data_IF_408441996128
#
_entry.id   IF_408441996128
#
_cell.length_a   1.000
_cell.length_b   1.000
_cell.length_c   1.000
_cell.angle_alpha   90.00
_cell.angle_beta   90.00
_cell.angle_gamma   90.00
#
_symmetry.space_group_name_H-M   'P 1'
#
loop_
_entity.id
_entity.type
_entity.pdbx_description
1 polymer ?
#
# COMPACT_ATOMS: atom_id res chain seq x y z
N UNK A 1 2.90 39.84 1.39
CA UNK A 1 2.72 39.02 0.32
C UNK A 1 3.44 38.01 0.08
N UNK A 2 2.81 36.80 0.28
CA UNK A 2 2.41 35.45 0.25
C UNK A 2 3.72 34.93 -0.25
N UNK A 3 4.54 34.28 0.34
CA UNK A 3 5.48 33.56 -0.33
C UNK A 3 4.73 31.92 -0.10
N UNK A 4 4.53 31.34 -1.17
CA UNK A 4 3.85 30.08 -1.27
C UNK A 4 4.86 28.80 -0.71
N UNK A 5 4.12 28.24 0.23
CA UNK A 5 4.94 27.18 0.69
C UNK A 5 4.52 26.03 -0.37
N UNK A 6 5.30 25.67 -1.57
CA UNK A 6 5.39 24.49 -2.08
C UNK A 6 5.59 23.10 -1.44
N UNK A 7 4.29 22.92 -1.24
CA UNK A 7 3.98 21.56 -0.90
C UNK A 7 4.90 20.26 -1.81
N UNK A 8 5.63 20.09 -1.05
CA UNK A 8 6.92 18.58 -1.65
C UNK A 8 6.00 17.59 -0.75
N UNK A 9 5.16 16.89 -2.26
CA UNK A 9 4.60 15.64 -1.89
C UNK A 9 6.03 14.46 -1.74
N UNK A 10 5.55 14.11 -0.31
CA UNK A 10 6.31 12.59 -0.16
C UNK A 10 6.14 11.29 -1.17
N UNK A 11 6.85 10.92 -1.91
CA UNK A 11 6.66 9.87 -2.96
C UNK A 11 6.90 8.63 -2.01
N UNK A 12 5.65 7.12 -1.76
CA UNK A 12 5.42 6.72 -1.58
C UNK A 12 5.20 5.78 -2.68
N UNK A 13 5.67 4.78 -3.05
CA UNK A 13 6.16 4.07 -3.99
C UNK A 13 5.13 2.81 -4.06
N UNK A 14 4.33 2.88 -4.85
CA UNK A 14 3.38 1.51 -5.58
C UNK A 14 4.31 0.40 -5.59
N UNK A 15 4.26 -0.46 -5.01
CA UNK A 15 5.21 -1.84 -5.29
C UNK A 15 4.27 -2.46 -6.67
N UNK A 16 4.79 -2.75 -7.16
CA UNK A 16 4.74 -2.73 -8.78
C UNK A 16 4.74 -4.64 -8.96
N UNK A 17 3.41 -5.27 -8.97
CA UNK A 17 3.73 -6.56 -9.48
C UNK A 17 2.79 -7.38 -10.68
N UNK A 18 3.68 -6.93 -11.81
CA UNK A 18 3.19 -7.70 -12.89
C UNK A 18 3.04 -8.87 -13.27
N UNK A 19 1.93 -9.87 -13.25
CA UNK A 19 2.09 -11.27 -13.42
C UNK A 19 1.01 -11.43 -14.79
N UNK A 20 1.69 -12.85 -14.94
CA UNK A 20 0.95 -13.50 -16.20
C UNK A 20 0.11 -14.86 -15.14
N UNK A 21 -0.64 -15.39 -15.65
CA UNK A 21 -1.71 -16.60 -15.17
C UNK A 21 -2.33 -16.63 -13.87
N UNK A 22 -2.46 -15.56 -12.67
CA UNK A 22 -2.60 -15.39 -11.70
C UNK A 22 -4.34 -15.99 -11.49
N UNK A 23 -5.03 -15.67 -12.66
CA UNK A 23 -6.80 -15.53 -12.49
C UNK A 23 -6.84 -17.49 -12.33
N UNK A 24 -6.29 -18.45 -12.09
CA UNK A 24 -6.11 -19.66 -12.56
C UNK A 24 -5.67 -19.99 -10.91
N UNK A 25 -4.49 -19.44 -10.32
CA UNK A 25 -3.97 -20.33 -8.75
C UNK A 25 -5.39 -19.71 -8.11
N UNK A 26 -5.01 -20.76 -7.60
CA UNK A 26 -6.67 -20.97 -5.78
C UNK A 26 -6.16 -20.07 -4.86
N UNK A 27 -4.66 -20.15 -4.89
CA UNK A 27 -4.58 -19.07 -3.69
C UNK A 27 -4.78 -17.98 -3.58
N UNK A 28 -3.95 -16.99 -4.61
CA UNK A 28 -4.27 -15.97 -5.52
C UNK A 28 -5.29 -15.61 -5.52
N UNK A 29 -6.27 -16.44 -5.83
CA UNK A 29 -7.74 -15.30 -6.48
C UNK A 29 -8.46 -15.31 -5.28
N UNK A 30 -7.51 -16.02 -3.94
CA UNK A 30 -8.30 -15.28 -2.49
C UNK A 30 -7.77 -13.69 -1.91
N UNK A 31 -6.49 -13.45 -2.60
CA UNK A 31 -6.12 -11.61 -2.37
C UNK A 31 -6.99 -11.16 -2.41
N UNK A 32 -6.85 -9.80 -2.08
CA UNK A 32 -7.49 -8.50 -1.86
C UNK A 32 -7.56 -8.13 -3.64
N UNK A 33 -8.41 -7.52 -3.77
CA UNK A 33 -8.71 -6.82 -5.64
C UNK A 33 -7.31 -6.09 -5.50
N UNK A 34 -6.59 -6.00 -6.25
CA UNK A 34 -5.64 -4.40 -6.38
C UNK A 34 -4.34 -4.70 -5.90
N UNK A 35 -3.96 -6.17 -5.19
CA UNK A 35 -2.98 -6.63 -4.61
C UNK A 35 -1.64 -6.86 -5.66
N UNK A 36 -1.99 -7.02 -6.63
CA UNK A 36 -1.09 -7.51 -7.77
C UNK A 36 -1.57 -6.63 -9.23
N UNK A 37 -2.49 -5.74 -9.11
CA UNK A 37 -2.66 -4.27 -9.69
C UNK A 37 -1.78 -3.95 -10.27
N UNK A 38 -0.47 -4.30 -11.06
CA UNK A 38 0.51 -3.87 -11.39
C UNK A 38 0.43 -2.02 -12.42
N UNK A 39 0.93 -1.18 -12.12
CA UNK A 39 1.07 -0.10 -13.04
C UNK A 39 -0.52 1.33 -13.09
N UNK A 40 -0.73 1.35 -11.57
CA UNK A 40 -1.75 2.33 -11.66
C UNK A 40 -0.93 3.73 -11.94
N UNK A 41 -1.66 4.60 -12.79
CA UNK A 41 -1.02 5.84 -13.19
C UNK A 41 -1.67 6.74 -12.07
N UNK A 42 -2.14 6.47 -10.94
CA UNK A 42 -2.75 7.83 -9.76
C UNK A 42 -2.46 6.57 -8.51
N UNK A 43 -2.33 6.80 -7.26
CA UNK A 43 -2.52 6.11 -5.91
C UNK A 43 -2.53 7.36 -4.85
N UNK A 44 -3.24 6.90 -3.82
CA UNK A 44 -3.41 7.65 -2.46
C UNK A 44 -2.85 6.35 -1.59
N UNK A 45 -1.97 6.86 -0.70
CA UNK A 45 -1.93 6.10 0.76
C UNK A 45 -2.74 6.94 2.15
N UNK A 46 -3.39 5.76 2.06
CA UNK A 46 -3.93 6.71 3.57
C UNK A 46 -3.45 6.05 5.20
N UNK A 47 -3.09 6.29 6.17
CA UNK A 47 -2.74 5.83 7.30
C UNK A 47 -4.25 6.49 8.19
N UNK A 48 -4.98 5.42 9.28
CA UNK A 48 -5.38 6.03 9.51
C UNK A 48 -5.69 5.43 11.13
N UNK A 49 -5.78 6.83 12.39
CA UNK A 49 -6.19 5.95 13.22
C UNK A 49 -7.31 6.50 14.05
N UNK A 50 -8.33 5.52 14.48
CA UNK A 50 -9.12 5.73 15.35
C UNK A 50 -9.55 6.92 15.96
N UNK A 51 -10.26 7.56 16.39
CA UNK A 51 -10.60 8.64 17.43
C UNK A 51 -10.54 7.89 18.94
N UNK A 52 -10.34 9.20 19.62
CA UNK A 52 -9.38 8.62 21.65
C UNK A 52 -11.06 8.29 22.14
N UNK A 53 -12.55 8.75 21.23
CA UNK A 53 -13.18 8.38 22.34
C UNK A 53 -14.62 7.16 21.75
N UNK A 54 -13.85 6.59 20.43
CA UNK A 54 -14.32 4.98 20.45
C UNK A 54 -14.06 4.00 21.16
N UNK A 55 -15.29 3.47 22.06
CA UNK A 55 -15.01 2.11 22.58
C UNK A 55 -13.98 0.92 21.21
N UNK A 56 -13.23 0.79 20.77
CA UNK A 56 -12.20 0.47 20.15
C UNK A 56 -13.01 -1.49 20.20
N UNK A 57 -13.05 -1.80 21.28
CA UNK A 57 -13.10 -3.47 21.46
C UNK A 57 -14.73 -3.69 21.52
N UNK A 58 -15.26 -2.39 21.33
CA UNK A 58 -17.10 -3.16 20.90
C UNK A 58 -17.23 -4.17 19.83
N UNK A 59 -18.28 -4.80 19.99
CA UNK A 59 -18.23 -6.05 18.66
C UNK A 59 -18.95 -5.22 17.15
N UNK A 60 -20.09 -3.49 17.92
CA UNK A 60 -20.66 -3.28 16.93
C UNK A 60 -19.70 -2.31 16.07
N UNK A 61 -18.85 -1.39 16.95
CA UNK A 61 -17.62 -0.76 16.85
C UNK A 61 -17.00 -1.45 15.40
N UNK A 62 -16.09 -2.99 15.88
CA UNK A 62 -15.12 -3.47 15.21
C UNK A 62 -16.02 -3.79 13.97
N UNK A 63 -17.19 -4.43 14.27
CA UNK A 63 -18.22 -4.74 12.58
C UNK A 63 -18.32 -3.66 11.99
N UNK A 64 -18.48 -2.75 12.45
CA UNK A 64 -19.05 -1.50 11.73
C UNK A 64 -17.63 -0.89 10.54
N UNK A 65 -16.46 -0.97 11.59
CA UNK A 65 -14.85 -0.81 10.53
C UNK A 65 -14.79 -1.13 9.62
N UNK A 66 -15.15 -2.84 9.52
CA UNK A 66 -14.33 -4.20 9.19
C UNK A 66 -15.45 -3.91 7.84
N UNK A 67 -16.59 -3.58 8.49
CA UNK A 67 -17.66 -3.86 6.96
C UNK A 67 -17.53 -2.69 6.29
N UNK A 68 -17.40 -1.22 6.58
CA UNK A 68 -16.87 0.07 6.37
C UNK A 68 -15.51 -0.51 5.17
N UNK A 69 -14.81 -0.56 5.64
CA UNK A 69 -13.54 -1.45 4.92
C UNK A 69 -13.66 -2.09 3.86
N UNK A 70 -14.50 -2.92 4.00
CA UNK A 70 -15.31 -3.62 2.95
C UNK A 70 -15.99 -2.94 1.61
N UNK A 71 -16.67 -2.64 2.41
CA UNK A 71 -17.79 -1.33 1.43
C UNK A 71 -16.86 -0.38 0.91
N UNK A 72 -15.71 -0.02 1.15
CA UNK A 72 -14.85 1.03 0.54
C UNK A 72 -13.92 -0.07 -0.83
N UNK A 73 -13.51 -1.11 -0.32
CA UNK A 73 -12.93 -2.10 -1.15
C UNK A 73 -13.85 -2.39 -2.63
N UNK A 74 -15.62 -2.82 -1.97
CA UNK A 74 -16.27 -2.83 -3.05
C UNK A 74 -16.37 -1.63 -3.82
N UNK A 75 -16.70 -0.23 -3.49
CA UNK A 75 -17.19 0.73 -3.64
C UNK A 75 -16.05 0.54 -5.34
N UNK A 76 -14.49 0.74 -4.74
CA UNK A 76 -13.47 1.36 -5.40
C UNK A 76 -13.62 0.47 -6.95
N UNK A 77 -13.66 -0.82 -6.35
CA UNK A 77 -14.06 -2.17 -7.81
C UNK A 77 -15.21 -1.54 -8.69
N UNK A 78 -16.42 -1.18 -7.87
CA UNK A 78 -17.65 -0.45 -8.92
C UNK A 78 -17.01 0.74 -10.03
N UNK A 79 -15.97 1.80 -9.77
CA UNK A 79 -15.77 2.36 -10.40
C UNK A 79 -14.87 1.83 -11.77
N UNK A 80 -14.61 0.94 -11.80
CA UNK A 80 -14.15 -0.02 -12.87
C UNK A 80 -15.20 0.14 -14.44
N UNK A 81 -14.47 0.87 -15.41
CA UNK A 81 -14.96 1.13 -16.73
C UNK A 81 -14.34 0.42 -17.88
N UNK A 82 -15.14 0.01 -18.92
CA UNK A 82 -14.71 -0.45 -20.53
C UNK A 82 -14.89 0.24 -21.22
N UNK A 83 -14.13 0.80 -21.90
CA UNK A 83 -14.36 1.85 -22.98
C UNK A 83 -15.03 1.21 -24.44
N UNK A 84 -15.76 1.58 -25.91
CA UNK A 84 -15.95 0.80 -26.38
C UNK A 84 -14.73 0.48 -27.31
N UNK A 85 -13.88 0.86 -27.08
CA UNK A 85 -12.26 0.46 -27.83
C UNK A 85 -12.03 -0.62 -27.25
N UNK A 86 -12.64 -1.09 -26.17
CA UNK A 86 -11.81 -2.18 -25.27
C UNK A 86 -11.01 -1.83 -24.09
N UNK A 87 -10.16 -0.83 -24.20
CA UNK A 87 -9.74 -0.39 -22.90
C UNK A 87 -10.54 0.09 -21.01
N UNK A 88 -9.50 -1.12 -20.41
CA UNK A 88 -10.07 -0.80 -19.20
C UNK A 88 -9.75 -0.53 -18.04
N UNK A 89 -10.44 0.40 -17.79
CA UNK A 89 -9.58 1.52 -16.90
C UNK A 89 -10.21 0.75 -15.24
N UNK A 90 -9.14 0.54 -14.46
CA UNK A 90 -9.53 0.12 -13.13
C UNK A 90 -9.10 0.93 -11.77
N UNK A 91 -10.04 0.68 -10.67
CA UNK A 91 -9.84 1.82 -9.10
C UNK A 91 -10.10 0.42 -8.47
N UNK A 92 -8.74 0.57 -7.53
CA UNK A 92 -8.41 -0.56 -6.61
C UNK A 92 -8.42 -0.16 -4.99
N UNK A 93 -9.01 -0.24 -4.14
CA UNK A 93 -8.23 -0.22 -2.60
C UNK A 93 -8.21 -1.69 -1.97
N UNK A 94 -6.94 -1.73 -1.23
CA UNK A 94 -6.45 -2.45 -0.43
C UNK A 94 -6.49 -2.05 0.63
N UNK A 95 -6.99 -3.05 1.69
CA UNK A 95 -7.00 -2.30 3.32
C UNK A 95 -5.92 -3.33 4.29
N UNK A 96 -5.18 -2.39 5.28
CA UNK A 96 -4.68 -3.54 6.31
C UNK A 96 -4.80 -3.13 7.31
N UNK A 97 -5.05 -3.72 8.15
CA UNK A 97 -5.28 -3.62 9.22
C UNK A 97 -3.73 -3.95 10.92
N UNK A 98 -3.79 -2.94 11.53
CA UNK A 98 -2.85 -2.88 12.75
C UNK A 98 -3.15 -5.09 13.29
N UNK A 99 -2.20 -5.38 12.98
CA UNK A 99 -1.91 -6.74 13.47
C UNK A 99 -2.23 -7.00 15.00
N UNK A 100 -1.98 -6.45 15.93
CA UNK A 100 -1.63 -5.93 17.53
C UNK A 100 -3.47 -6.31 17.40
N UNK A 101 -4.15 -5.22 17.22
CA UNK A 101 -5.75 -5.05 16.66
C UNK A 101 -6.65 -5.68 16.42
N UNK A 102 -5.85 -6.33 15.29
CA UNK A 102 -6.77 -7.38 14.34
C UNK A 102 -6.40 -8.67 15.15
N UNK A 103 -5.51 -9.12 15.73
CA UNK A 103 -5.48 -10.27 16.41
C UNK A 103 -6.17 -10.25 17.91
N UNK A 104 -6.26 -9.34 18.64
CA UNK A 104 -7.28 -8.80 19.92
C UNK A 104 -8.76 -9.04 19.61
N UNK A 105 -9.38 -8.74 18.37
CA UNK A 105 -10.74 -8.43 18.22
C UNK A 105 -10.86 -9.85 17.15
N UNK A 106 -10.21 -10.58 16.85
CA UNK A 106 -10.56 -11.94 16.34
C UNK A 106 -9.47 -12.87 16.99
N UNK A 107 -9.54 -13.00 18.52
CA UNK A 107 -8.46 -13.55 19.15
C UNK A 107 -9.39 -15.43 19.44
N UNK A 108 -10.10 -16.00 19.29
CA UNK A 108 -11.03 -17.12 19.18
C UNK A 108 -10.78 -18.19 17.88
N UNK A 109 -9.84 -17.38 16.93
CA UNK A 109 -9.44 -17.50 15.53
C UNK A 109 -8.04 -17.93 15.72
N UNK A 110 -7.39 -19.44 15.54
CA UNK A 110 -6.83 -20.00 15.86
C UNK A 110 -5.07 -19.59 14.55
N UNK A 111 -6.17 -18.81 13.58
CA UNK A 111 -4.97 -18.35 12.19
C UNK A 111 -4.87 -17.10 12.81
N UNK A 112 -5.88 -16.59 13.50
CA UNK A 112 -5.28 -14.51 13.66
C UNK A 112 -4.51 -14.17 14.80
N UNK A 113 -4.85 -14.59 15.93
CA UNK A 113 -4.26 -14.64 17.26
C UNK A 113 -3.09 -15.04 17.63
N UNK A 114 -2.36 -15.79 16.32
CA UNK A 114 -1.03 -16.02 16.17
C UNK A 114 -0.22 -15.04 14.97
N UNK A 115 -1.01 -14.37 14.77
CA UNK A 115 0.05 -13.31 14.09
C UNK A 115 1.32 -12.45 14.33
N UNK A 116 1.67 -12.39 13.86
CA UNK A 116 3.41 -11.15 14.08
C UNK A 116 3.15 -10.22 14.19
N UNK A 117 3.80 -9.53 15.55
CA UNK A 117 3.51 -9.01 16.16
C UNK A 117 4.63 -8.02 15.98
N UNK A 118 4.80 -6.38 16.02
CA UNK A 118 5.56 -5.39 15.92
C UNK A 118 5.84 -5.24 17.58
N UNK A 119 6.96 -5.62 18.35
CA UNK A 119 7.56 -5.06 19.36
C UNK A 119 8.28 -3.79 19.53
N UNK A 120 8.22 -2.72 19.91
CA UNK A 120 8.61 -1.54 20.29
C UNK A 120 8.19 -0.53 19.06
N UNK A 121 9.08 0.55 18.87
CA UNK A 121 8.79 1.90 18.57
C UNK A 121 9.98 2.27 17.22
N UNK A 122 10.58 1.23 17.04
CA UNK A 122 11.67 1.12 16.35
C UNK A 122 11.61 -0.37 15.09
N UNK A 123 11.91 0.20 13.76
CA UNK A 123 11.97 -1.06 12.69
C UNK A 123 13.44 -1.60 12.92
N UNK A 124 14.51 -0.39 13.54
CA UNK A 124 15.55 -1.28 13.50
C UNK A 124 15.93 -0.90 14.72
N UNK A 125 16.26 -1.36 15.78
CA UNK A 125 16.42 -0.93 17.24
C UNK A 125 18.08 0.16 17.66
N UNK A 126 18.90 0.15 16.51
CA UNK A 126 19.62 1.38 16.31
C UNK A 126 19.36 2.56 15.77
N UNK A 127 18.32 2.23 14.64
CA UNK A 127 18.04 3.74 13.74
C UNK A 127 17.08 4.61 14.43
N UNK A 128 17.67 5.90 14.46
CA UNK A 128 16.84 7.45 14.69
C UNK A 128 16.58 7.41 13.72
N UNK A 129 16.03 6.55 12.81
CA UNK A 129 14.84 7.28 10.92
C UNK A 129 13.79 6.48 10.65
N UNK A 130 14.17 5.00 11.13
CA UNK A 130 13.17 3.94 11.12
C UNK A 130 12.31 3.75 12.16
N UNK A 131 11.65 4.92 12.54
CA UNK A 131 10.51 4.85 13.18
C UNK A 131 8.96 4.34 12.74
N UNK A 132 8.39 4.02 14.25
CA UNK A 132 6.79 2.93 14.07
C UNK A 132 6.00 4.28 14.74
N UNK A 133 5.30 4.72 13.26
CA UNK A 133 4.69 6.02 13.65
C UNK A 133 3.33 5.53 13.54
N UNK A 134 2.88 4.60 13.83
CA UNK A 134 1.80 3.55 14.20
C UNK A 134 0.62 4.10 13.25
N UNK A 135 -0.59 3.54 13.15
CA UNK A 135 -1.31 3.59 12.44
C UNK A 135 -2.81 2.41 12.67
N UNK A 136 -4.32 2.37 12.36
CA UNK A 136 -4.78 1.46 12.84
C UNK A 136 -5.67 0.83 11.92
N UNK A 137 -5.86 1.42 10.98
CA UNK A 137 -6.16 1.00 9.21
C UNK A 137 -5.19 1.59 8.32
N UNK A 138 -4.83 0.86 7.29
CA UNK A 138 -3.95 1.43 6.12
C UNK A 138 -4.69 1.12 5.10
N UNK A 139 -4.97 2.21 4.55
CA UNK A 139 -5.67 2.04 3.35
C UNK A 139 -4.37 2.27 1.55
N UNK A 140 -4.15 1.48 0.16
CA UNK A 140 -4.30 1.91 -0.83
C UNK A 140 -4.89 1.77 -1.83
N UNK A 141 -5.08 2.78 -1.78
CA UNK A 141 -6.08 3.30 -3.52
C UNK A 141 -5.55 3.73 -4.52
N UNK A 142 -5.44 2.74 -5.59
CA UNK A 142 -5.03 2.85 -6.89
C UNK A 142 -6.31 3.02 -7.55
N UNK A 143 -5.73 3.95 -8.81
CA UNK A 143 -6.48 4.23 -9.87
C UNK A 143 -5.77 4.09 -11.72
N UNK A 144 -6.23 3.68 -12.54
CA UNK A 144 -5.99 4.19 -13.78
C UNK A 144 -6.38 5.70 -14.54
N UNK A 145 -7.36 6.63 -13.51
CA UNK A 145 -7.98 7.81 -13.78
C UNK A 145 -8.52 8.52 -11.96
N UNK A 146 -7.30 9.45 -12.19
CA UNK A 146 -7.73 10.46 -11.35
C UNK A 146 -8.47 10.76 -10.42
N UNK A 147 -10.01 11.20 -11.57
CA UNK A 147 -10.85 11.08 -11.09
C UNK A 147 -11.73 10.09 -9.84
N UNK A 148 -11.71 9.10 -10.51
CA UNK A 148 -12.21 8.04 -9.85
C UNK A 148 -11.49 7.64 -8.20
N UNK A 149 -9.96 7.63 -8.45
CA UNK A 149 -9.24 7.57 -7.03
C UNK A 149 -9.88 8.79 -6.24
N UNK A 150 -10.17 10.64 -6.66
CA UNK A 150 -10.91 11.09 -5.66
C UNK A 150 -12.00 10.63 -5.55
N UNK A 151 -12.59 9.88 -6.34
CA UNK A 151 -13.97 9.45 -5.40
C UNK A 151 -14.22 8.50 -4.88
N UNK A 152 -13.05 7.55 -4.82
CA UNK A 152 -12.89 6.60 -3.75
C UNK A 152 -11.89 7.00 -2.66
N UNK A 153 -11.09 8.36 -2.57
CA UNK A 153 -10.77 8.75 -1.36
C UNK A 153 -11.20 9.46 -0.44
N UNK A 154 -12.61 10.43 -1.37
CA UNK A 154 -14.00 10.75 -0.75
C UNK A 154 -15.50 10.05 0.13
N UNK A 155 -15.37 8.75 -0.84
CA UNK A 155 -16.33 8.05 0.03
C UNK A 155 -15.39 7.12 1.15
N UNK A 156 -13.86 6.84 1.23
CA UNK A 156 -13.77 6.25 2.48
C UNK A 156 -13.35 7.43 3.63
N UNK A 157 -13.48 8.90 3.20
CA UNK A 157 -13.45 9.67 4.09
C UNK A 157 -15.07 9.79 4.60
N UNK A 158 -15.94 9.47 3.87
CA UNK A 158 -17.02 9.84 4.63
C UNK A 158 -17.33 8.32 5.27
N UNK A 159 -17.31 7.39 4.78
CA UNK A 159 -18.00 6.11 5.48
C UNK A 159 -17.00 6.05 7.38
N UNK A 160 -15.68 6.11 6.74
CA UNK A 160 -14.56 6.33 7.52
C UNK A 160 -14.82 7.32 8.86
N UNK A 161 -15.74 8.43 8.82
CA UNK A 161 -16.18 9.61 9.46
C UNK A 161 -16.22 9.76 10.85
N UNK A 162 -16.88 8.14 11.42
CA UNK A 162 -17.86 8.27 12.22
C UNK A 162 -16.38 7.55 13.17
N UNK A 163 -15.83 6.82 12.21
CA UNK A 163 -14.46 6.10 13.34
C UNK A 163 -13.23 6.30 13.66
N UNK A 164 -12.88 7.47 13.02
CA UNK A 164 -11.07 8.34 13.01
C UNK A 164 -11.62 9.25 13.08
N UNK A 165 -10.43 9.71 13.21
CA UNK A 165 -9.70 10.74 13.01
C UNK A 165 -9.18 11.46 11.98
N UNK A 166 -8.59 12.63 11.96
CA UNK A 166 -8.18 13.38 10.62
C UNK A 166 -7.13 12.07 9.70
N UNK A 167 -6.86 11.38 8.55
CA UNK A 167 -6.00 11.32 7.72
C UNK A 167 -4.78 11.45 7.56
N UNK A 168 -3.73 10.50 7.76
CA UNK A 168 -2.51 10.51 7.11
C UNK A 168 -2.19 10.50 5.54
N UNK A 169 -2.52 11.49 4.81
CA UNK A 169 -2.65 11.19 3.08
C UNK A 169 -1.26 11.41 2.64
N UNK A 170 -0.91 10.57 1.27
CA UNK A 170 -0.16 11.04 1.06
C UNK A 170 -0.62 10.48 -0.60
N UNK A 171 -0.20 11.49 -1.98
CA UNK A 171 -0.46 11.27 -3.35
C UNK A 171 0.67 10.59 -3.78
N UNK A 172 0.16 10.33 -4.99
CA UNK A 172 1.64 9.26 -5.63
C UNK A 172 0.66 9.61 -7.15
N UNK A 173 1.55 9.79 -8.42
CA UNK A 173 1.71 9.88 -9.85
C UNK A 173 2.66 9.67 -10.22
N UNK A 174 2.46 8.32 -11.61
CA UNK A 174 3.80 7.57 -11.63
C UNK A 174 3.78 8.54 -13.19
N UNK A 175 5.42 8.80 -12.72
CA UNK A 175 5.65 9.04 -14.37
C UNK A 175 6.98 8.13 -14.54
N UNK A 176 6.43 7.45 -15.85
CA UNK A 176 7.59 6.71 -16.28
C UNK A 176 8.15 5.76 -15.72
N UNK A 177 7.80 5.08 -14.87
CA UNK A 177 8.38 3.75 -14.25
C UNK A 177 10.04 4.27 -13.37
N UNK A 178 9.85 5.49 -13.30
CA UNK A 178 11.45 5.56 -12.78
C UNK A 178 11.54 6.32 -11.41
N UNK A 179 12.12 5.93 -10.32
CA UNK A 179 12.34 6.40 -9.06
C UNK A 179 13.13 7.45 -8.73
N UNK A 180 12.96 8.74 -8.35
CA UNK A 180 14.36 9.53 -7.50
C UNK A 180 14.74 10.23 -8.85
N UNK A 181 13.66 11.24 -9.21
CA UNK A 181 13.91 12.22 -10.27
C UNK A 181 14.25 11.16 -11.59
N UNK A 182 13.93 10.27 -11.94
CA UNK A 182 13.65 9.44 -13.21
C UNK A 182 15.37 8.84 -13.40
N UNK A 183 15.70 8.29 -12.13
CA UNK A 183 17.18 8.06 -12.10
C UNK A 183 17.37 6.33 -11.98
N UNK A 184 16.11 5.68 -11.77
CA UNK A 184 16.24 4.75 -11.64
C UNK A 184 14.92 3.41 -12.33
N UNK A 185 14.92 2.46 -12.78
CA UNK A 185 13.51 1.55 -12.58
C UNK A 185 13.15 0.70 -11.30
N UNK A 186 12.05 1.25 -10.94
CA UNK A 186 11.79 0.63 -9.89
C UNK A 186 11.26 -1.33 -9.56
N UNK A 187 10.88 -1.90 -9.13
CA UNK A 187 10.65 -3.25 -9.08
C UNK A 187 10.77 -4.07 -10.23
N UNK A 188 12.06 -4.41 -10.65
CA UNK A 188 12.79 -5.35 -11.48
C UNK A 188 13.17 -6.21 -10.75
N UNK A 189 13.33 -6.72 -8.99
CA UNK A 189 13.49 -7.61 -8.61
C UNK A 189 12.22 -8.03 -7.82
N UNK A 190 11.39 -7.47 -8.21
CA UNK A 190 9.70 -7.85 -7.61
C UNK A 190 9.18 -9.88 -8.14
N UNK A 191 8.84 -10.53 -7.38
CA UNK A 191 8.65 -11.89 -8.16
C UNK A 191 7.30 -11.67 -8.65
N UNK A 192 7.56 -12.13 -10.20
CA UNK A 192 6.20 -12.14 -10.97
C UNK A 192 5.96 -13.54 -11.07
N UNK A 193 6.21 -14.35 -11.07
CA UNK A 193 5.82 -15.47 -11.16
C UNK A 193 4.55 -16.31 -9.88
N UNK A 194 3.75 -16.90 -10.24
CA UNK A 194 2.85 -17.27 -9.59
C UNK A 194 3.42 -18.23 -7.80
N UNK A 195 4.46 -18.96 -8.04
CA UNK A 195 5.32 -19.70 -7.09
C UNK A 195 6.03 -18.99 -6.13
N UNK A 196 6.82 -17.74 -6.40
CA UNK A 196 7.58 -16.88 -6.06
C UNK A 196 6.55 -16.00 -5.04
N UNK A 197 5.22 -15.68 -5.56
CA UNK A 197 4.40 -14.98 -5.01
C UNK A 197 3.51 -15.41 -4.00
N UNK A 198 3.14 -17.00 -3.64
CA UNK A 198 2.84 -17.72 -2.94
C UNK A 198 3.59 -18.09 -1.74
N UNK A 199 5.22 -18.20 -2.07
CA UNK A 199 6.61 -18.25 -1.98
C UNK A 199 6.70 -17.09 -0.43
N UNK A 200 6.57 -16.19 -0.91
CA UNK A 200 7.55 -14.90 -0.57
C UNK A 200 6.34 -13.48 -0.09
N UNK A 201 5.22 -13.84 -0.80
CA UNK A 201 4.16 -12.13 -0.52
C UNK A 201 3.30 -12.93 0.24
N UNK A 202 2.68 -14.02 -0.25
CA UNK A 202 0.66 -14.09 0.33
C UNK A 202 1.21 -15.57 1.31
N UNK A 203 0.58 -16.04 2.02
CA UNK A 203 0.24 -17.14 2.87
C UNK A 203 -0.14 -17.76 2.11
N UNK A 204 -0.03 -18.99 2.04
CA UNK A 204 -0.23 -19.79 1.42
C UNK A 204 -0.95 -20.93 1.87
N UNK A 205 -1.26 -22.22 1.09
CA UNK A 205 -2.71 -23.28 2.07
C UNK A 205 -1.61 -24.06 2.86
N UNK A 206 -2.23 -24.25 3.90
CA UNK A 206 -1.64 -25.10 5.03
C UNK A 206 -0.86 -24.12 5.81
N UNK A 207 -1.19 -22.79 5.81
CA UNK A 207 -0.48 -21.94 6.61
C UNK A 207 -1.38 -21.96 8.13
N UNK A 208 -0.42 -22.10 8.88
CA UNK A 208 -0.58 -21.95 10.42
C UNK A 208 -1.19 -21.27 11.12
N UNK A 209 -0.19 -19.47 10.10
CA UNK A 209 -1.17 -18.80 10.74
C UNK A 209 -1.54 -17.21 9.49
N UNK A 210 -2.30 -16.85 9.98
CA UNK A 210 -3.23 -15.89 8.87
C UNK A 210 -3.96 -17.00 7.53
N UNK A 211 -4.76 -16.19 6.74
CA UNK A 211 -5.25 -17.01 5.83
C UNK A 211 -4.88 -17.21 4.44
N UNK A 212 -4.81 -18.28 3.67
CA UNK A 212 -4.39 -18.42 1.93
C UNK A 212 -4.69 -16.68 1.18
N UNK A 213 -3.99 -16.78 0.87
CA UNK A 213 -3.95 -15.18 0.05
C UNK A 213 -4.00 -13.63 1.07
N UNK A 214 -3.73 -13.42 2.05
CA UNK A 214 -3.31 -12.80 2.97
C UNK A 214 -1.76 -12.51 3.24
N UNK A 215 -1.21 -10.87 3.23
CA UNK A 215 0.15 -10.82 3.21
C UNK A 215 0.08 -10.17 4.45
N UNK A 216 1.40 -9.52 4.91
CA UNK A 216 1.97 -8.33 5.73
C UNK A 216 1.99 -6.99 4.96
N UNK A 217 2.02 -6.13 5.16
CA UNK A 217 2.34 -4.80 4.77
C UNK A 217 3.28 -3.91 5.72
N UNK A 218 4.37 -3.19 5.38
CA UNK A 218 4.92 -2.23 6.16
C UNK A 218 5.03 -0.80 4.65
N UNK A 219 5.10 0.03 5.26
CA UNK A 219 4.81 1.55 4.68
C UNK A 219 6.08 1.99 5.42
N UNK A 220 6.77 3.36 4.68
CA UNK A 220 7.48 4.00 5.05
C UNK A 220 7.53 5.50 4.06
N UNK A 221 7.30 6.44 4.95
CA UNK A 221 7.41 7.58 4.24
C UNK A 221 8.65 8.35 4.41
N UNK A 222 9.60 8.40 3.05
CA UNK A 222 10.78 8.98 2.94
C UNK A 222 10.54 10.40 2.44
N UNK A 223 11.46 11.55 3.28
CA UNK A 223 11.24 13.07 2.82
C UNK A 223 12.88 13.23 2.36
N UNK A 224 13.35 13.66 0.66
CA UNK A 224 14.24 13.34 0.39
C UNK A 224 14.69 14.99 0.50
N UNK A 225 16.29 15.00 0.79
CA UNK A 225 16.69 16.19 0.58
C UNK A 225 17.05 16.51 -0.94
N UNK A 226 16.68 17.28 -1.48
CA UNK A 226 17.08 17.27 -3.08
C UNK A 226 17.83 17.78 -3.70
N UNK A 227 18.15 18.76 -2.66
CA UNK A 227 19.84 19.84 -2.44
C UNK A 227 21.19 19.04 -2.65
N UNK A 228 21.03 18.02 -1.81
CA UNK A 228 21.81 17.50 -1.51
C UNK A 228 22.11 16.00 -2.32
N UNK A 229 21.01 15.50 -2.99
CA UNK A 229 20.66 14.27 -3.82
C UNK A 229 21.71 15.15 -5.29
N UNK A 230 20.99 16.06 -5.27
CA UNK A 230 21.79 16.53 -6.71
C UNK A 230 23.10 17.12 -6.97
N UNK A 231 23.50 17.57 -5.81
CA UNK A 231 24.66 17.59 -5.74
C UNK A 231 26.03 16.44 -5.69
N UNK A 232 25.18 15.17 -5.59
CA UNK A 232 26.27 14.27 -5.45
C UNK A 232 26.61 13.86 -6.68
N UNK A 233 27.93 13.59 -6.94
CA UNK A 233 28.66 13.22 -8.29
C UNK A 233 27.80 12.01 -9.00
N UNK A 234 27.85 11.80 -9.92
CA UNK A 234 27.08 10.54 -10.74
C UNK A 234 27.73 9.24 -10.15
N UNK A 235 29.42 9.19 -9.97
CA UNK A 235 29.75 8.11 -9.49
C UNK A 235 29.54 7.54 -7.70
N UNK A 236 29.13 8.56 -7.29
CA UNK A 236 28.34 8.51 -5.78
C UNK A 236 26.78 8.19 -5.62
N UNK A 237 26.28 8.73 -7.02
CA UNK A 237 24.55 8.31 -6.70
C UNK A 237 24.62 6.76 -6.97
N UNK A 238 25.16 6.33 -8.18
CA UNK A 238 25.46 5.07 -8.48
C UNK A 238 25.72 3.95 -7.48
N UNK A 239 26.82 4.56 -7.08
CA UNK A 239 28.00 3.68 -5.95
C UNK A 239 26.69 3.41 -4.63
N UNK A 240 26.03 4.38 -4.65
CA UNK A 240 24.75 4.53 -3.56
C UNK A 240 23.38 3.42 -3.60
N UNK A 241 23.15 3.30 -4.88
CA UNK A 241 21.94 2.84 -5.54
C UNK A 241 22.62 1.39 -6.10
N UNK A 242 23.55 1.18 -6.16
CA UNK A 242 24.04 -0.20 -6.91
C UNK A 242 23.09 -0.82 -8.00
N UNK A 243 22.83 -0.53 -8.98
CA UNK A 243 22.66 -1.10 -10.27
C UNK A 243 23.73 -1.01 -11.34
N UNK A 244 23.97 -2.01 -11.80
CA UNK A 244 24.84 -1.63 -13.24
C UNK A 244 23.93 -1.80 -14.09
N UNK A 245 23.54 -0.38 -15.14
CA UNK A 245 23.22 -0.15 -16.52
C UNK A 245 24.12 -0.48 -16.91
N UNK A 246 24.35 -2.01 -17.80
CA UNK A 246 24.79 -2.06 -18.96
C UNK A 246 23.92 -2.94 -19.99
N UNK A 247 23.50 -2.36 -20.65
CA UNK A 247 22.60 -2.62 -21.98
C UNK A 247 23.49 -1.55 -23.24
N UNK A 248 24.29 -1.90 -23.34
CA UNK A 248 25.12 -1.68 -24.59
C UNK A 248 23.69 -1.28 -25.72
N UNK A 249 24.00 -0.41 -26.60
CA UNK A 249 23.40 0.74 -27.58
C UNK A 249 24.59 -0.62 -28.78
N UNK A 250 24.24 -1.59 -29.31
CA UNK A 250 24.00 -1.89 -30.21
C UNK A 250 23.45 -1.40 -31.44
#
# INVERSE_FOLDING_TARGET
MSQNDNNLDGILHLIQISVQGMAQDPVLCKTQPGLFFAKPNFGVFVNIRYKADIEIDDDNVRDGIVGTAADVVNYAQKLDRKTEGGTVYRTRAIVAFNPNQWSKWFKNDAKLKGLDHREGDLLVNASAKFIDTGGDVYFVLKSDVEADLENALGYLRDRMSKYSGPFDITYSKTSDKRVIHNMFTEGLINPGDPESLKTYIVKNEGSTVGYPGSTYLVTQKFKFNWTILGNMRTVSAEVFYYHHHNSSRQ
#
